data_IF_548115945351
#
_entry.id   IF_548115945351
#
_cell.length_a   1.000
_cell.length_b   1.000
_cell.length_c   1.000
_cell.angle_alpha   90.00
_cell.angle_beta   90.00
_cell.angle_gamma   90.00
#
_symmetry.space_group_name_H-M   'P 1'
#
loop_
_entity.id
_entity.type
_entity.pdbx_description
1 polymer ?
#
# COMPACT_ATOMS: atom_id res chain seq x y z
N UNK A 1 2.13 -11.08 9.92
CA UNK A 1 2.21 -10.65 8.68
C UNK A 1 3.10 -9.65 9.68
N UNK A 2 4.04 -9.11 8.89
CA UNK A 2 5.41 -8.08 9.50
C UNK A 2 4.49 -7.05 9.52
N UNK A 3 4.20 -6.27 10.97
CA UNK A 3 3.24 -4.70 10.91
C UNK A 3 4.67 -3.74 10.63
N UNK A 4 5.32 -3.83 9.66
CA UNK A 4 6.04 -2.98 9.32
C UNK A 4 6.19 -2.66 7.43
N UNK A 5 5.52 -1.75 7.34
CA UNK A 5 5.28 -1.42 5.86
C UNK A 5 6.50 -0.29 5.53
N UNK A 6 6.77 -0.34 4.01
CA UNK A 6 7.82 0.68 3.57
C UNK A 6 7.22 2.11 3.40
N UNK A 7 8.06 3.10 3.33
CA UNK A 7 8.07 3.82 3.44
C UNK A 7 8.30 4.47 2.03
N UNK A 8 7.43 4.74 1.16
CA UNK A 8 7.76 5.35 -0.31
C UNK A 8 8.48 4.24 -1.08
N UNK A 9 8.06 2.64 -1.23
CA UNK A 9 9.52 2.04 -1.75
C UNK A 9 9.05 2.24 -3.46
N UNK A 10 10.10 2.09 -4.42
CA UNK A 10 9.96 1.49 -5.57
C UNK A 10 9.44 0.95 -6.24
N UNK A 11 8.95 1.10 -7.49
CA UNK A 11 7.98 0.45 -7.66
C UNK A 11 8.45 -1.06 -8.16
N UNK A 12 9.64 -1.20 -8.14
CA UNK A 12 10.39 -2.21 -8.86
C UNK A 12 10.86 -2.89 -7.80
N UNK A 13 10.84 -2.38 -6.25
CA UNK A 13 11.20 -3.19 -5.02
C UNK A 13 9.46 -3.77 -4.91
N UNK A 14 8.44 -3.69 -5.27
CA UNK A 14 7.09 -3.38 -4.20
C UNK A 14 6.47 -4.32 -5.16
N UNK A 15 5.77 -5.43 -4.35
CA UNK A 15 4.73 -6.73 -4.65
C UNK A 15 3.75 -5.54 -5.15
N UNK A 16 2.79 -6.38 -6.08
CA UNK A 16 1.49 -6.52 -6.80
C UNK A 16 0.57 -6.59 -6.18
N UNK A 17 0.47 -7.40 -5.45
CA UNK A 17 -0.43 -8.24 -4.54
C UNK A 17 -0.58 -7.31 -3.38
N UNK A 18 0.33 -7.01 -2.43
CA UNK A 18 0.31 -6.28 -1.39
C UNK A 18 0.36 -5.09 -1.07
N UNK A 19 1.03 -4.24 -2.27
CA UNK A 19 1.30 -3.05 -2.36
C UNK A 19 2.37 -2.52 -1.49
N UNK A 20 3.00 -3.11 -0.21
CA UNK A 20 4.18 -3.05 -0.20
C UNK A 20 5.32 -3.58 -0.24
N UNK A 21 6.89 -2.72 -0.19
CA UNK A 21 7.80 -3.91 -0.32
C UNK A 21 7.88 -5.36 0.04
N UNK A 22 8.76 -5.96 -1.11
CA UNK A 22 8.72 -7.41 -0.79
C UNK A 22 9.11 -8.03 0.61
N UNK A 23 8.18 -9.02 0.95
CA UNK A 23 8.82 -9.55 2.13
C UNK A 23 9.12 -11.43 1.74
N UNK A 24 10.38 -11.76 1.33
CA UNK A 24 10.99 -12.69 1.02
C UNK A 24 10.50 -13.23 -0.23
N UNK A 25 11.52 -12.30 -1.28
CA UNK A 25 10.75 -11.62 -2.57
C UNK A 25 11.14 -13.09 -3.49
N UNK A 26 10.19 -13.64 -4.07
CA UNK A 26 10.00 -15.10 -5.03
C UNK A 26 9.45 -14.90 -5.92
N UNK A 27 10.16 -15.29 -7.73
CA UNK A 27 10.53 -14.90 -8.72
C UNK A 27 9.58 -16.25 -9.29
N UNK A 28 8.50 -16.04 -10.18
CA UNK A 28 7.90 -17.16 -10.87
C UNK A 28 8.61 -17.25 -11.77
N UNK A 29 9.25 -18.59 -12.04
CA UNK A 29 10.43 -19.23 -13.12
C UNK A 29 10.02 -18.92 -14.34
N UNK A 30 8.78 -18.82 -15.17
CA UNK A 30 8.71 -19.17 -16.46
C UNK A 30 8.06 -17.05 -17.03
N UNK A 31 7.73 -16.65 -16.46
CA UNK A 31 7.51 -15.50 -16.36
C UNK A 31 7.86 -13.92 -15.86
N UNK A 32 8.86 -14.56 -14.84
CA UNK A 32 10.23 -14.20 -14.05
C UNK A 32 9.18 -12.43 -12.82
N UNK A 33 7.69 -12.59 -12.89
CA UNK A 33 7.21 -11.63 -11.82
C UNK A 33 7.50 -11.87 -10.44
N UNK A 34 7.50 -10.91 -9.76
CA UNK A 34 8.27 -11.31 -8.26
C UNK A 34 7.40 -10.93 -7.53
N UNK A 35 7.24 -11.29 -6.44
CA UNK A 35 6.10 -11.19 -5.24
C UNK A 35 6.71 -11.40 -3.85
N UNK A 36 5.76 -11.09 -2.90
CA UNK A 36 5.86 -11.79 -1.39
C UNK A 36 5.76 -13.22 -1.45
N UNK A 37 6.55 -14.05 -0.88
CA UNK A 37 6.76 -15.05 -0.69
C UNK A 37 5.17 -16.03 -0.55
N UNK A 38 4.68 -14.94 0.65
CA UNK A 38 3.31 -15.56 1.13
C UNK A 38 2.40 -14.93 0.49
N UNK A 39 2.71 -13.89 -0.87
CA UNK A 39 1.42 -13.39 -1.84
C UNK A 39 1.41 -14.65 -2.90
N UNK A 40 2.32 -15.70 -3.35
CA UNK A 40 2.29 -16.21 -4.48
C UNK A 40 2.08 -17.49 -3.53
N UNK A 41 2.22 -17.83 -2.78
CA UNK A 41 2.17 -19.45 -2.33
C UNK A 41 0.78 -19.84 -2.66
N UNK A 42 0.63 -21.34 -3.11
CA UNK A 42 -0.56 -21.72 -3.57
C UNK A 42 -1.33 -21.02 -5.11
N UNK A 43 -0.55 -20.12 -5.35
CA UNK A 43 -1.18 -19.48 -7.13
C UNK A 43 -0.75 -20.35 -7.98
N UNK A 44 -2.32 -20.99 -8.51
CA UNK A 44 -1.67 -21.70 -9.51
C UNK A 44 -1.76 -20.53 -11.11
N UNK A 45 -1.85 -19.12 -11.32
CA UNK A 45 -1.62 -18.29 -12.41
C UNK A 45 -0.97 -16.96 -11.86
N UNK A 46 -0.07 -16.43 -12.34
CA UNK A 46 0.46 -15.08 -12.02
C UNK A 46 -0.42 -14.18 -11.97
N UNK A 47 -0.18 -13.47 -10.81
CA UNK A 47 -1.42 -12.44 -10.50
C UNK A 47 -1.05 -11.39 -11.36
N UNK A 48 0.09 -10.96 -11.91
CA UNK A 48 0.22 -10.24 -12.86
C UNK A 48 0.11 -10.34 -14.74
N UNK A 49 0.50 -11.66 -15.15
CA UNK A 49 0.21 -11.57 -16.39
C UNK A 49 -0.63 -12.92 -16.99
N UNK A 50 -1.37 -13.44 -15.93
CA UNK A 50 -2.12 -14.84 -16.08
C UNK A 50 -1.71 -15.70 -16.75
N UNK A 51 -0.14 -15.96 -16.78
CA UNK A 51 0.81 -17.10 -16.96
C UNK A 51 0.39 -18.08 -15.59
N UNK A 52 0.41 -19.50 -16.69
CA UNK A 52 0.35 -20.26 -15.37
C UNK A 52 1.96 -20.09 -15.05
N UNK A 53 1.44 -20.63 -13.18
CA UNK A 53 2.60 -21.29 -12.04
C UNK A 53 3.00 -22.36 -12.04
N UNK A 54 3.98 -22.98 -12.29
CA UNK A 54 4.72 -24.04 -12.51
C UNK A 54 5.29 -24.25 -11.15
N UNK A 55 6.23 -23.11 -11.34
CA UNK A 55 7.57 -23.18 -9.51
C UNK A 55 8.19 -22.21 -9.49
N UNK A 56 8.11 -21.93 -8.17
CA UNK A 56 9.45 -20.25 -7.82
C UNK A 56 10.10 -20.84 -7.89
N UNK A 57 11.51 -19.49 -7.51
CA UNK A 57 12.56 -19.59 -7.23
C UNK A 57 12.63 -18.59 -5.94
N UNK A 58 13.57 -18.35 -5.51
CA UNK A 58 13.89 -16.96 -4.76
C UNK A 58 14.80 -15.85 -5.93
N UNK A 59 14.25 -14.23 -5.52
CA UNK A 59 14.27 -13.41 -6.52
C UNK A 59 15.79 -13.53 -6.69
N UNK A 60 16.33 -12.71 -8.17
CA UNK A 60 17.44 -12.14 -7.85
C UNK A 60 18.26 -11.87 -6.61
N UNK A 61 19.26 -11.89 -6.46
CA UNK A 61 20.27 -11.23 -5.41
C UNK A 61 20.39 -9.81 -5.43
N UNK A 62 20.23 -9.11 -6.22
CA UNK A 62 20.20 -7.83 -6.14
C UNK A 62 18.61 -7.29 -5.56
N UNK A 63 17.65 -7.78 -6.09
CA UNK A 63 15.94 -7.25 -5.29
C UNK A 63 16.31 -7.44 -4.16
N UNK A 64 17.14 -8.93 -3.73
CA UNK A 64 16.66 -9.24 -1.87
C UNK A 64 17.90 -8.29 -1.60
N UNK A 65 18.81 -8.05 -1.56
CA UNK A 65 19.22 -6.69 -1.36
C UNK A 65 18.92 -5.22 -0.90
N UNK A 66 18.81 -5.20 -2.12
CA UNK A 66 17.77 -3.91 -2.64
C UNK A 66 16.59 -3.55 -1.55
N UNK A 67 15.81 -4.65 -1.45
CA UNK A 67 14.89 -4.73 -0.55
C UNK A 67 15.38 -4.45 0.98
N UNK A 68 16.14 -5.11 1.43
CA UNK A 68 16.67 -5.37 2.95
C UNK A 68 16.94 -3.74 3.19
N UNK A 69 17.35 -2.58 2.61
CA UNK A 69 17.96 -1.08 3.08
C UNK A 69 16.49 -0.39 2.90
N UNK A 70 15.53 -0.89 2.14
CA UNK A 70 14.17 0.25 2.38
C UNK A 70 13.60 0.47 3.65
N UNK A 71 13.51 1.73 3.97
CA UNK A 71 13.17 2.65 4.89
C UNK A 71 11.73 1.54 5.44
N UNK A 72 11.74 1.39 6.44
CA UNK A 72 10.21 0.89 6.96
C UNK A 72 9.74 1.33 8.69
N UNK A 73 8.42 1.73 8.49
CA UNK A 73 7.62 2.10 9.62
C UNK A 73 6.62 0.32 10.39
N UNK A 74 6.45 0.81 11.13
CA UNK A 74 6.21 -0.16 11.88
C UNK A 74 4.49 0.69 12.43
N UNK A 75 3.33 0.46 11.07
CA UNK A 75 2.19 1.02 11.15
C UNK A 75 1.57 0.57 13.03
N UNK A 76 1.86 -0.19 14.01
CA UNK A 76 1.46 -0.08 15.16
C UNK A 76 1.72 0.26 16.18
N UNK A 77 3.15 0.66 16.49
CA UNK A 77 4.35 1.02 17.57
C UNK A 77 4.85 2.34 17.03
N UNK A 78 4.79 3.06 15.80
CA UNK A 78 5.90 3.53 15.01
C UNK A 78 7.42 3.51 15.12
N UNK A 79 7.48 2.02 15.41
CA UNK A 79 9.02 2.08 15.19
C UNK A 79 9.27 2.19 13.80
N UNK A 80 10.40 2.93 13.59
CA UNK A 80 10.82 3.00 12.36
C UNK A 80 12.68 2.39 12.09
N UNK A 81 13.03 1.74 11.20
CA UNK A 81 13.94 1.22 10.88
C UNK A 81 14.02 0.83 9.29
N UNK A 82 15.69 -0.07 8.87
CA UNK A 82 15.46 -0.64 7.83
C UNK A 82 14.60 -1.92 7.88
N UNK A 83 14.35 -2.67 6.29
CA UNK A 83 13.49 -3.57 6.28
C UNK A 83 14.17 -4.69 6.99
N UNK A 84 15.89 -4.86 6.45
CA UNK A 84 16.20 -5.59 7.40
C UNK A 84 16.08 -5.69 9.03
N UNK A 85 16.15 -4.83 9.53
CA UNK A 85 16.16 -4.41 11.00
C UNK A 85 14.47 -4.50 11.57
N UNK A 86 13.73 -4.61 10.96
CA UNK A 86 12.03 -4.80 10.93
C UNK A 86 11.98 -6.39 11.07
N UNK A 87 12.92 -7.54 10.68
CA UNK A 87 12.83 -8.64 10.48
C UNK A 87 12.94 -9.38 12.42
N UNK A 88 13.89 -8.61 12.90
CA UNK A 88 13.98 -8.33 14.25
C UNK A 88 12.91 -8.04 15.09
N UNK A 89 12.43 -6.83 14.70
CA UNK A 89 11.23 -6.06 15.44
C UNK A 89 10.05 -7.17 15.63
N UNK A 90 10.02 -6.86 16.72
CA UNK A 90 8.43 -7.57 17.83
C UNK A 90 7.35 -6.31 18.54
N UNK A 91 6.50 -6.27 17.36
CA UNK A 91 5.62 -5.50 17.88
C UNK A 91 4.46 -6.09 18.86
N UNK A 92 4.50 -5.22 19.98
CA UNK A 92 3.66 -5.64 21.82
C UNK A 92 2.51 -4.73 21.56
N UNK A 93 2.65 -3.84 21.10
CA UNK A 93 1.23 -2.79 20.71
C UNK A 93 0.02 -3.79 19.92
N UNK A 94 -1.01 -3.46 20.92
CA UNK A 94 -2.03 -3.80 19.55
C UNK A 94 -2.47 -2.99 18.91
N UNK A 95 -2.35 -1.45 19.63
CA UNK A 95 -2.72 -0.26 18.94
C UNK A 95 -2.13 0.11 17.45
N UNK A 96 -3.08 0.83 16.62
CA UNK A 96 -2.62 0.67 15.60
C UNK A 96 -2.41 2.18 15.17
N UNK A 97 -0.71 2.47 14.92
CA UNK A 97 -0.18 3.68 14.47
C UNK A 97 0.12 4.18 12.95
N UNK A 98 -0.75 4.93 12.87
CA UNK A 98 -0.82 4.96 11.38
C UNK A 98 -0.24 6.34 11.31
N UNK A 99 0.45 6.78 9.72
CA UNK A 99 1.31 7.92 9.58
C UNK A 99 0.55 9.01 10.23
N UNK A 100 -1.28 8.69 9.68
CA UNK A 100 -1.99 10.18 10.50
C UNK A 100 -2.07 10.17 12.19
N UNK A 101 -1.48 9.06 12.41
CA UNK A 101 -1.35 9.49 14.54
C UNK A 101 -0.63 10.02 14.64
N UNK A 102 0.41 10.83 14.35
CA UNK A 102 0.73 12.15 14.71
C UNK A 102 0.05 13.60 14.74
N UNK A 103 -0.86 13.55 13.66
CA UNK A 103 -2.06 14.41 14.10
C UNK A 103 -2.77 14.73 15.32
N UNK A 104 -2.76 15.77 15.26
CA UNK A 104 -3.57 15.89 17.01
C UNK A 104 -5.37 15.44 16.97
N UNK A 105 -5.65 14.18 17.66
CA UNK A 105 -6.83 13.48 17.59
C UNK A 105 -7.67 14.75 17.65
N UNK A 106 -8.17 15.44 16.75
CA UNK A 106 -8.51 16.88 16.55
C UNK A 106 -10.63 15.72 17.28
N UNK A 107 -11.12 16.25 18.07
CA UNK A 107 -12.61 15.99 18.15
C UNK A 107 -13.24 16.07 17.22
N UNK A 108 -14.13 15.51 16.80
CA UNK A 108 -15.26 15.80 15.87
C UNK A 108 -15.69 16.99 16.24
N UNK A 109 -16.02 17.74 17.19
CA UNK A 109 -16.45 19.43 16.96
C UNK A 109 -14.98 20.12 16.60
N UNK A 110 -13.91 19.30 16.92
CA UNK A 110 -12.48 20.32 15.96
C UNK A 110 -12.51 20.41 14.68
N UNK A 111 -12.93 18.95 14.33
CA UNK A 111 -12.98 18.82 12.69
C UNK A 111 -14.17 19.16 12.28
N UNK A 112 -14.92 19.39 13.27
CA UNK A 112 -15.76 20.02 12.09
C UNK A 112 -15.89 21.83 12.29
N UNK A 113 -15.48 22.15 13.59
CA UNK A 113 -15.06 23.52 13.26
C UNK A 113 -13.81 23.87 12.24
N UNK A 114 -13.16 23.26 12.16
CA UNK A 114 -11.84 23.14 10.97
C UNK A 114 -12.56 23.06 9.79
N UNK A 115 -13.80 22.31 9.14
CA UNK A 115 -14.44 22.09 8.04
C UNK A 115 -15.11 23.09 7.69
N UNK A 116 -15.83 24.26 8.40
CA UNK A 116 -16.24 25.08 8.32
C UNK A 116 -15.62 26.67 8.76
N UNK A 117 -14.12 26.76 9.12
CA UNK A 117 -13.71 28.11 8.92
C UNK A 117 -14.04 28.88 7.62
N UNK A 118 -14.57 29.62 7.87
CA UNK A 118 -14.30 30.93 6.30
C UNK A 118 -12.96 31.37 5.77
N UNK A 119 -12.43 31.36 7.01
CA UNK A 119 -10.64 31.73 6.57
C UNK A 119 -9.71 31.12 6.28
N UNK A 120 -9.57 29.97 5.55
CA UNK A 120 -8.93 28.70 5.56
C UNK A 120 -9.37 27.81 4.20
N UNK A 121 -10.44 28.80 3.51
CA UNK A 121 -11.22 27.89 2.36
C UNK A 121 -11.40 26.72 2.64
N UNK A 122 -13.26 27.06 3.29
CA UNK A 122 -13.71 25.42 3.41
C UNK A 122 -13.41 24.97 2.15
N UNK A 123 -13.73 23.27 1.94
CA UNK A 123 -13.79 22.36 1.04
C UNK A 123 -15.02 21.96 1.13
N UNK A 124 -16.01 22.13 1.91
CA UNK A 124 -17.77 22.54 1.70
C UNK A 124 -17.96 23.39 1.21
N UNK A 125 -17.62 24.07 0.54
CA UNK A 125 -18.38 25.69 -0.15
C UNK A 125 -19.98 24.73 -0.47
N UNK A 126 -20.98 24.59 0.72
CA UNK A 126 -22.32 24.83 0.69
C UNK A 126 -23.30 23.66 0.52
N UNK A 127 -23.73 22.93 1.33
CA UNK A 127 -24.57 21.70 1.10
C UNK A 127 -25.55 22.26 -0.32
N UNK A 128 -25.34 21.62 -1.38
CA UNK A 128 -26.41 21.76 -2.79
C UNK A 128 -25.57 22.13 -3.99
N UNK A 129 -24.17 22.50 -4.15
CA UNK A 129 -23.74 22.89 -5.22
C UNK A 129 -22.79 22.27 -6.31
N UNK A 130 -22.60 21.21 -5.46
CA UNK A 130 -21.17 20.50 -6.81
C UNK A 130 -22.30 18.99 -7.34
N UNK A 131 -22.00 19.50 -8.54
CA UNK A 131 -22.60 18.45 -9.53
C UNK A 131 -21.78 17.35 -9.77
N UNK A 132 -22.30 16.09 -9.10
CA UNK A 132 -21.28 15.02 -8.70
C UNK A 132 -20.79 14.55 -10.40
N UNK A 133 -19.70 14.36 -10.33
CA UNK A 133 -18.84 13.27 -11.34
C UNK A 133 -19.72 12.32 -11.82
N UNK A 134 -20.40 11.58 -13.07
CA UNK A 134 -21.24 10.74 -12.92
C UNK A 134 -20.17 9.23 -13.12
N UNK A 135 -20.08 8.53 -12.18
CA UNK A 135 -19.63 7.01 -12.10
C UNK A 135 -20.25 5.90 -13.39
N UNK A 136 -19.06 5.82 -14.65
CA UNK A 136 -19.41 5.10 -15.38
C UNK A 136 -20.33 5.58 -16.78
N UNK A 137 -19.59 4.95 -17.65
CA UNK A 137 -20.31 5.46 -19.15
C UNK A 137 -21.32 4.25 -19.75
N UNK A 138 -22.63 4.71 -19.72
CA UNK A 138 -23.56 4.20 -20.71
C UNK A 138 -23.02 4.39 -22.17
N UNK A 139 -23.03 3.90 -23.37
CA UNK A 139 -22.33 3.73 -24.73
C UNK A 139 -24.07 4.37 -25.11
N UNK A 140 -23.87 5.41 -26.04
CA UNK A 140 -25.16 5.65 -26.72
C UNK A 140 -24.57 5.76 -28.35
N UNK A 141 -26.05 5.38 -29.48
CA UNK A 141 -25.21 4.37 -30.37
C UNK A 141 -24.91 5.52 -31.53
N UNK A 142 -24.75 4.48 -32.94
CA UNK A 142 -24.44 5.36 -33.86
C UNK A 142 -25.52 5.92 -34.55
N UNK A 143 -24.68 6.75 -35.37
CA UNK A 143 -25.50 7.65 -36.82
C UNK A 143 -26.47 8.72 -36.63
N UNK A 144 -26.58 9.72 -37.12
CA UNK A 144 -26.34 9.68 -38.98
C UNK A 144 -25.71 10.63 -39.21
#
# INVERSE_FOLDING_TARGET
>A
MSCCRALGPPEALTCQVCLDSFQSPTQVFICGHIFCESCIRGATTCPTCRGHVEYTKPAPNSVRQGVLLLPVMCGSCGWQGTRQQSQTHRCGTKDTQSVYSSYPRLSDEELHRRAIDPSRGSIFHQPGTFKGIPLSSEVAPNRK
#
